data_IF_787514684138
#
_entry.id   IF_787514684138
#
_cell.length_a   1.000
_cell.length_b   1.000
_cell.length_c   1.000
_cell.angle_alpha   90.00
_cell.angle_beta   90.00
_cell.angle_gamma   90.00
#
_symmetry.space_group_name_H-M   'P 1'
#
loop_
_entity.id
_entity.type
_entity.pdbx_description
1 polymer ?
#
# COMPACT_ATOMS: atom_id res chain seq x y z
N UNK A 1 -3.87 12.09 -12.19
CA UNK A 1 -2.63 11.97 -11.67
C UNK A 1 -2.33 10.46 -12.73
N UNK A 2 -1.03 10.17 -13.00
CA UNK A 2 -0.50 9.16 -13.63
C UNK A 2 -0.43 8.21 -13.22
N UNK A 3 -1.13 7.17 -13.22
CA UNK A 3 -1.36 6.04 -12.05
C UNK A 3 0.12 4.96 -12.48
N UNK A 4 0.67 5.08 -13.44
CA UNK A 4 1.78 4.28 -13.63
C UNK A 4 2.63 4.97 -12.85
N UNK A 5 3.42 6.17 -12.76
CA UNK A 5 4.34 6.78 -11.83
C UNK A 5 3.85 7.16 -10.66
N UNK A 6 2.86 6.98 -10.31
CA UNK A 6 2.49 6.57 -8.88
C UNK A 6 2.65 4.77 -8.13
N UNK A 7 1.88 4.08 -9.29
CA UNK A 7 2.50 2.55 -8.70
C UNK A 7 3.93 2.24 -8.80
N UNK A 8 4.80 3.06 -9.51
CA UNK A 8 6.47 3.23 -9.16
C UNK A 8 6.66 3.68 -7.90
N UNK A 9 6.17 5.29 -7.36
CA UNK A 9 6.67 5.45 -6.14
C UNK A 9 6.19 4.58 -5.04
N UNK A 10 4.85 3.86 -5.25
CA UNK A 10 4.27 3.18 -4.13
C UNK A 10 5.23 1.66 -4.23
N UNK A 11 6.13 1.26 -5.04
CA UNK A 11 6.78 0.21 -5.07
C UNK A 11 8.35 0.69 -4.39
N UNK A 12 8.84 1.66 -4.69
CA UNK A 12 9.99 2.48 -4.39
C UNK A 12 9.78 2.12 -2.60
N UNK A 13 8.46 3.09 -2.64
CA UNK A 13 8.59 3.33 -1.30
C UNK A 13 8.45 1.95 -0.04
N UNK A 14 7.85 0.84 -0.57
CA UNK A 14 7.68 -0.34 -0.03
C UNK A 14 9.04 -1.20 -0.09
N UNK A 15 9.77 -0.75 -1.15
CA UNK A 15 11.30 -1.12 -0.95
C UNK A 15 12.16 -0.84 -0.10
N UNK A 16 11.94 0.44 0.04
CA UNK A 16 12.78 1.20 1.07
C UNK A 16 12.40 0.58 2.76
N UNK A 17 11.08 0.49 2.65
CA UNK A 17 10.46 0.10 4.47
C UNK A 17 11.35 -1.12 4.28
N UNK A 18 11.07 -2.43 3.18
CA UNK A 18 11.60 -3.35 3.32
C UNK A 18 12.84 -3.67 3.86
N UNK A 19 13.89 -2.83 3.08
CA UNK A 19 15.12 -2.50 3.86
C UNK A 19 15.37 -2.82 5.51
N UNK A 20 15.05 -1.36 5.68
CA UNK A 20 14.49 -0.83 7.08
C UNK A 20 14.16 -2.42 7.84
N UNK A 21 12.87 -2.97 7.40
CA UNK A 21 12.39 -3.75 8.22
C UNK A 21 13.21 -5.14 8.12
N UNK A 22 14.18 -5.60 6.77
CA UNK A 22 15.00 -6.46 6.76
C UNK A 22 16.20 -6.29 7.66
N UNK A 23 16.45 -5.46 8.66
CA UNK A 23 17.96 -4.84 9.42
C UNK A 23 17.43 -5.30 10.81
N UNK A 24 16.19 -5.67 10.76
CA UNK A 24 15.62 -6.34 12.44
C UNK A 24 15.81 -7.95 12.43
N UNK A 25 16.24 -8.33 11.73
CA UNK A 25 15.96 -10.10 11.04
C UNK A 25 14.71 -10.96 10.99
N UNK A 26 13.72 -10.51 10.71
CA UNK A 26 12.58 -10.69 11.23
C UNK A 26 12.34 -12.03 10.39
N UNK A 27 11.49 -12.84 10.84
CA UNK A 27 11.10 -14.12 9.97
C UNK A 27 10.44 -13.32 8.79
N UNK A 28 10.64 -14.18 7.65
CA UNK A 28 9.94 -13.69 6.36
C UNK A 28 8.33 -13.45 6.30
N UNK A 29 7.96 -13.93 6.90
CA UNK A 29 6.21 -13.87 6.76
C UNK A 29 5.92 -12.86 7.58
N UNK A 30 6.12 -12.61 8.91
CA UNK A 30 6.35 -11.39 9.72
C UNK A 30 6.96 -9.84 9.05
N UNK A 31 7.57 -10.50 8.23
CA UNK A 31 8.37 -9.16 7.58
C UNK A 31 7.42 -8.74 6.36
N UNK A 32 6.86 -9.84 5.84
CA UNK A 32 6.25 -9.47 4.74
C UNK A 32 4.86 -8.29 5.26
N UNK A 33 4.14 -9.35 5.95
CA UNK A 33 3.11 -8.59 7.20
C UNK A 33 2.93 -7.96 7.55
N UNK A 34 4.50 -6.89 7.92
CA UNK A 34 4.88 -5.93 8.58
C UNK A 34 5.20 -4.44 7.27
N UNK A 35 5.62 -4.75 6.50
CA UNK A 35 5.73 -4.46 5.19
C UNK A 35 4.58 -3.66 4.74
N UNK A 36 3.81 -4.92 4.49
CA UNK A 36 1.95 -4.46 3.69
C UNK A 36 1.23 -3.80 4.77
N UNK A 37 1.66 -4.02 6.25
CA UNK A 37 0.56 -3.42 6.92
C UNK A 37 1.77 -1.58 7.61
N UNK A 38 2.52 -1.62 7.27
CA UNK A 38 3.20 -0.47 7.51
C UNK A 38 2.71 0.56 6.41
N UNK A 39 3.02 -0.10 4.94
CA UNK A 39 3.00 1.01 4.02
C UNK A 39 1.65 1.42 3.71
N UNK A 40 0.72 0.88 4.12
CA UNK A 40 -0.95 1.33 3.78
C UNK A 40 -0.91 2.09 5.17
N UNK A 41 -0.56 1.82 6.77
CA UNK A 41 -1.10 2.29 8.11
C UNK A 41 -0.05 3.84 7.66
N UNK A 42 1.60 3.99 7.53
CA UNK A 42 2.34 5.07 7.66
C UNK A 42 1.68 6.43 6.00
N UNK A 43 1.55 5.43 5.28
CA UNK A 43 0.73 5.72 3.88
C UNK A 43 -0.87 7.13 3.88
N UNK A 44 -1.27 6.41 5.18
CA UNK A 44 -2.30 7.10 5.72
C UNK A 44 -1.73 8.00 6.43
N UNK A 45 -1.32 7.96 7.82
CA UNK A 45 -0.46 8.52 8.59
C UNK A 45 0.09 9.93 8.10
N UNK A 46 0.99 9.71 6.91
CA UNK A 46 1.68 10.56 6.56
C UNK A 46 0.91 11.62 5.54
N UNK A 47 -0.49 11.55 5.20
CA UNK A 47 -1.50 11.88 4.34
C UNK A 47 -1.21 11.96 3.16
N UNK A 48 -1.17 10.87 2.93
CA UNK A 48 -0.62 10.54 1.23
C UNK A 48 -2.26 10.37 1.06
N UNK A 49 -3.51 9.81 1.53
CA UNK A 49 -4.96 9.35 1.29
C UNK A 49 -5.40 10.61 0.98
N UNK A 50 -5.05 11.92 1.77
CA UNK A 50 -5.29 13.03 1.80
C UNK A 50 -5.00 14.09 0.46
N UNK A 51 -3.86 13.56 0.08
CA UNK A 51 -3.00 14.26 -1.07
C UNK A 51 -4.28 13.74 -2.50
N UNK A 52 -4.54 12.02 -2.61
CA UNK A 52 -4.83 11.45 -3.45
C UNK A 52 -6.99 12.00 -3.63
N UNK A 53 -7.09 12.38 -1.84
CA UNK A 53 -8.43 12.72 -2.31
C UNK A 53 -8.94 14.50 -2.76
N UNK A 54 -7.65 15.26 -2.67
CA UNK A 54 -7.35 16.50 -3.06
C UNK A 54 -7.53 16.67 -4.65
N UNK A 55 -6.61 15.78 -5.08
CA UNK A 55 -7.04 15.09 -6.76
C UNK A 55 -8.15 14.70 -7.11
N UNK A 56 -8.76 13.80 -6.48
CA UNK A 56 -10.17 13.27 -6.73
C UNK A 56 -10.91 13.84 -6.65
N UNK A 57 -11.35 14.99 -6.12
CA UNK A 57 -12.16 16.00 -5.70
C UNK A 57 -11.64 17.13 -4.63
N UNK A 58 -11.31 18.21 -5.41
CA UNK A 58 -10.68 19.42 -4.87
C UNK A 58 -11.43 20.09 -3.51
N UNK A 59 -10.24 20.17 -2.59
CA UNK A 59 -10.78 21.02 -0.93
C UNK A 59 -11.70 19.25 -0.33
N UNK A 60 -11.36 18.15 -1.10
CA UNK A 60 -11.68 16.74 -0.15
C UNK A 60 -10.65 16.15 1.14
N UNK A 61 -11.04 15.64 1.96
CA UNK A 61 -9.66 14.94 2.91
C UNK A 61 -10.54 13.93 3.39
N UNK A 62 -9.06 13.33 3.05
CA UNK A 62 -9.79 11.78 3.91
C UNK A 62 -9.99 11.63 4.94
N UNK A 63 -11.44 10.99 4.99
CA UNK A 63 -12.27 10.74 6.59
C UNK A 63 -11.14 9.92 7.63
N UNK A 64 -10.91 10.74 8.42
CA UNK A 64 -9.93 9.63 9.87
C UNK A 64 -11.27 8.85 10.31
N UNK A 65 -10.97 7.71 10.22
CA UNK A 65 -11.27 6.29 10.48
C UNK A 65 -10.87 5.17 10.72
N UNK A 66 -9.66 5.41 12.08
CA UNK A 66 -8.92 4.68 12.67
C UNK A 66 -9.09 3.02 12.76
N UNK A 67 -9.96 2.35 12.83
CA UNK A 67 -10.63 1.64 12.66
C UNK A 67 -10.82 0.87 11.19
N UNK A 68 -11.17 1.69 10.52
CA UNK A 68 -11.10 1.16 9.12
C UNK A 68 -9.69 1.36 8.59
N UNK A 69 -8.68 2.02 8.41
CA UNK A 69 -7.58 2.30 8.73
C UNK A 69 -6.49 1.15 8.72
N UNK A 70 -6.91 0.40 10.39
CA UNK A 70 -6.45 -0.75 10.78
C UNK A 70 -6.58 -2.33 10.05
N UNK A 71 -8.44 -1.79 9.79
CA UNK A 71 -8.94 -3.47 9.18
C UNK A 71 -7.68 -2.89 7.81
N UNK A 72 -8.13 -1.73 6.61
CA UNK A 72 -7.27 -2.55 5.68
C UNK A 72 -5.84 -2.71 5.51
N UNK A 73 -4.91 -1.75 6.33
CA UNK A 73 -3.45 -1.97 7.18
C UNK A 73 -3.36 -3.51 6.99
N UNK A 74 -4.39 -4.36 7.66
CA UNK A 74 -4.24 -5.80 8.20
C UNK A 74 -4.36 -6.49 6.90
N UNK A 75 -5.86 -5.95 6.53
CA UNK A 75 -5.95 -6.76 5.00
C UNK A 75 -4.86 -6.91 3.84
N UNK A 76 -4.06 -5.67 4.15
CA UNK A 76 -2.80 -5.60 3.08
C UNK A 76 -1.59 -6.21 3.39
N UNK A 77 -1.51 -6.65 4.30
CA UNK A 77 -0.75 -7.08 5.34
C UNK A 77 -0.50 -8.54 5.21
N UNK A 78 -1.96 -9.43 5.17
CA UNK A 78 -2.22 -10.76 4.24
C UNK A 78 -2.04 -10.85 2.95
N UNK A 79 -2.46 -9.93 2.33
CA UNK A 79 -2.07 -10.12 0.94
C UNK A 79 -0.63 -10.31 0.60
N UNK A 80 0.07 -9.31 1.41
CA UNK A 80 1.85 -9.44 0.96
C UNK A 80 2.21 -10.96 1.63
N UNK A 81 2.03 -11.29 2.66
CA UNK A 81 1.77 -12.84 2.80
C UNK A 81 1.85 -13.50 1.55
N UNK A 82 0.42 -13.77 0.85
CA UNK A 82 0.24 -14.56 0.33
C UNK A 82 0.72 -14.32 -0.68
N UNK A 83 1.20 -12.81 -1.71
CA UNK A 83 1.82 -12.97 -2.95
C UNK A 83 3.08 -12.89 -2.96
N UNK A 84 3.89 -12.80 -1.40
CA UNK A 84 5.08 -12.90 -1.66
C UNK A 84 5.93 -14.11 -1.25
N UNK A 85 5.15 -14.88 -0.69
CA UNK A 85 4.56 -16.93 -0.31
C UNK A 85 4.52 -17.20 -2.05
N UNK A 86 3.99 -16.76 -2.65
CA UNK A 86 3.89 -17.19 -3.84
C UNK A 86 4.74 -17.11 -5.18
N UNK A 87 5.39 -15.88 -4.62
CA UNK A 87 6.44 -15.12 -5.89
C UNK A 87 8.19 -15.40 -4.99
N UNK A 88 8.25 -15.69 -3.38
CA UNK A 88 9.66 -15.96 -3.34
C UNK A 88 10.16 -17.13 -4.14
N UNK A 89 9.24 -18.18 -4.40
CA UNK A 89 9.85 -18.83 -5.43
C UNK A 89 10.38 -19.30 -6.90
N UNK A 90 10.12 -18.01 -7.60
CA UNK A 90 9.96 -17.15 -8.96
C UNK A 90 11.04 -16.47 -8.91
N UNK A 91 11.42 -15.32 -8.11
CA UNK A 91 12.03 -14.06 -7.90
C UNK A 91 12.79 -13.83 -6.95
N UNK A 92 14.23 -13.08 -7.33
CA UNK A 92 14.68 -12.69 -6.12
C UNK A 92 13.56 -11.71 -5.21
N UNK A 93 14.47 -12.29 -3.64
CA UNK A 93 13.59 -12.23 -2.30
C UNK A 93 13.43 -10.29 -2.29
N UNK A 94 14.75 -9.66 -2.68
CA UNK A 94 14.92 -7.95 -2.71
C UNK A 94 14.15 -8.02 -3.59
N UNK A 95 13.00 -8.15 -5.00
CA UNK A 95 12.67 -7.62 -5.64
C UNK A 95 10.61 -7.81 -5.17
N UNK A 96 10.83 -8.55 -4.89
CA UNK A 96 9.59 -8.98 -4.43
C UNK A 96 8.78 -7.82 -3.73
N UNK A 97 8.96 -7.02 -3.05
CA UNK A 97 8.51 -5.73 -2.27
C UNK A 97 7.81 -4.80 -3.53
N UNK A 98 8.90 -4.83 -4.17
CA UNK A 98 8.36 -3.50 -5.24
C UNK A 98 7.36 -4.30 -6.01
N UNK A 99 7.79 -5.35 -6.64
CA UNK A 99 6.48 -6.19 -7.56
C UNK A 99 5.54 -6.54 -7.27
N UNK A 100 5.16 -6.79 -6.00
CA UNK A 100 3.89 -6.55 -5.29
C UNK A 100 3.35 -5.53 -4.82
N UNK A 101 3.65 -4.36 -4.60
CA UNK A 101 3.23 -3.41 -4.75
C UNK A 101 2.96 -2.13 -5.75
N UNK A 102 3.77 -2.93 -6.92
CA UNK A 102 3.53 -2.35 -8.15
C UNK A 102 1.79 -3.08 -8.81
N UNK A 103 2.40 -4.06 -8.86
CA UNK A 103 1.00 -5.08 -9.22
C UNK A 103 -0.22 -5.16 -8.50
N UNK A 104 -0.01 -4.56 -6.61
CA UNK A 104 -1.43 -4.83 -6.41
C UNK A 104 -2.23 -3.26 -6.83
N UNK A 105 -1.17 -2.25 -6.60
CA UNK A 105 -1.53 -0.96 -7.04
C UNK A 105 -2.06 -0.32 -8.23
N UNK A 106 -1.04 -1.39 -9.27
CA UNK A 106 -1.95 -0.98 -11.36
C UNK A 106 -2.99 -1.90 -10.97
N UNK A 107 -3.61 -3.09 -10.50
CA UNK A 107 -4.75 -3.75 -10.53
C UNK A 107 -6.20 -3.04 -9.94
N UNK A 108 -5.31 -2.62 -8.64
CA UNK A 108 -6.94 -1.98 -7.73
C UNK A 108 -7.04 -0.60 -8.43
N UNK A 109 -6.42 -0.01 -9.22
CA UNK A 109 -6.65 1.18 -10.25
C UNK A 109 -7.66 1.07 -11.28
N UNK A 110 -7.23 -0.74 -11.63
CA UNK A 110 -7.29 -0.95 -13.41
C UNK A 110 -9.20 -1.33 -12.87
N UNK A 111 -9.44 -2.43 -11.68
CA UNK A 111 -10.69 -2.84 -11.39
C UNK A 111 -11.36 -1.73 -10.42
N UNK A 112 -11.30 -0.64 -10.38
CA UNK A 112 -11.88 0.71 -9.34
C UNK A 112 -11.73 0.46 -8.26
N UNK A 113 -11.09 -0.62 -7.41
CA UNK A 113 -10.92 -0.56 -6.38
C UNK A 113 -10.20 0.68 -5.75
N UNK A 114 -9.52 1.37 -6.51
CA UNK A 114 -8.77 2.60 -5.88
C UNK A 114 -9.60 3.69 -5.39
N UNK A 115 -10.58 3.71 -6.71
CA UNK A 115 -11.91 4.67 -7.32
C UNK A 115 -12.78 4.66 -6.05
N UNK A 116 -13.51 3.32 -5.73
CA UNK A 116 -13.90 3.03 -4.44
C UNK A 116 -13.60 3.78 -3.36
N UNK A 117 -12.15 3.50 -3.06
CA UNK A 117 -11.62 3.93 -1.35
C UNK A 117 -11.99 5.44 -1.97
N UNK A 118 -11.69 6.43 -2.81
CA UNK A 118 -11.79 7.88 -2.94
C UNK A 118 -13.13 8.06 -2.76
N UNK A 119 -14.22 7.43 -3.12
CA UNK A 119 -15.49 7.76 -3.13
C UNK A 119 -15.82 7.66 -1.79
N UNK A 120 -15.75 6.71 -0.97
CA UNK A 120 -16.16 6.30 0.61
C UNK A 120 -15.42 7.03 1.38
N UNK A 121 -13.69 7.71 1.23
CA UNK A 121 -13.07 7.66 2.09
C UNK A 121 -12.83 9.87 1.71
N UNK A 122 -13.42 10.66 0.56
CA UNK A 122 -12.97 11.47 0.49
C UNK A 122 -14.38 12.10 0.83
N UNK A 123 -14.29 13.23 1.78
CA UNK A 123 -15.54 13.86 1.97
C UNK A 123 -15.18 15.67 2.28
N UNK A 124 -15.91 16.31 1.76
CA UNK A 124 -15.83 17.45 1.70
C UNK A 124 -15.35 18.14 3.09
N UNK A 125 -14.10 18.60 3.00
CA UNK A 125 -13.21 19.14 4.09
C UNK A 125 -14.30 20.35 5.43
#
# INVERSE_FOLDING_TARGET
>A
MNYLIESILVGIYATILYFILNSFNLNYTVLLFLLGFLKHFLGYYLGIQSVYCGFYKQGSKAVNNFILVLLESTLEGILFIVLGTLLKTKININIIPFVISLTIHIIFEITGVHSFFLKNRCKDG
#
